data_IF_697064082354
#
_entry.id   IF_697064082354
#
_cell.length_a   1.000
_cell.length_b   1.000
_cell.length_c   1.000
_cell.angle_alpha   90.00
_cell.angle_beta   90.00
_cell.angle_gamma   90.00
#
_symmetry.space_group_name_H-M   'P 1'
#
loop_
_entity.id
_entity.type
_entity.pdbx_description
1 polymer ?
#
# COMPACT_ATOMS: atom_id res chain seq x y z
N UNK A 1 -1.77 -14.33 20.01
CA UNK A 1 -0.69 -14.38 18.17
C UNK A 1 -1.09 -13.54 17.76
N UNK A 2 -0.34 -12.70 17.40
CA UNK A 2 -0.57 -11.43 16.55
C UNK A 2 0.16 -11.86 14.92
N UNK A 3 -0.91 -12.22 14.27
CA UNK A 3 -0.04 -12.68 12.51
C UNK A 3 -0.73 -11.20 11.60
N UNK A 4 -0.54 -11.67 10.65
CA UNK A 4 -0.91 -10.93 9.51
C UNK A 4 -2.53 -10.72 9.62
N UNK A 5 -3.01 -11.35 9.99
CA UNK A 5 -4.22 -10.82 10.62
C UNK A 5 -4.63 -9.49 11.25
N UNK A 6 -3.67 -8.85 12.15
CA UNK A 6 -3.38 -7.91 12.38
C UNK A 6 -2.94 -7.04 11.71
N UNK A 7 -1.64 -7.27 10.53
CA UNK A 7 -2.32 -5.88 9.91
C UNK A 7 -3.31 -5.20 8.92
N UNK A 8 -4.54 -6.41 8.82
CA UNK A 8 -5.64 -6.43 8.41
C UNK A 8 -6.40 -5.55 9.06
N UNK A 9 -6.19 -5.60 10.52
CA UNK A 9 -6.90 -4.96 12.05
C UNK A 9 -6.88 -3.75 11.97
N UNK A 10 -6.18 -3.07 11.23
CA UNK A 10 -5.47 -1.35 11.53
C UNK A 10 -4.95 -1.32 12.20
N UNK A 11 -4.43 -2.26 13.44
CA UNK A 11 -3.71 -2.04 14.66
C UNK A 11 -2.18 -1.45 14.40
N UNK A 12 -1.76 -1.56 12.88
CA UNK A 12 -0.51 -0.49 13.04
C UNK A 12 -0.80 1.09 12.49
N UNK A 13 -0.56 1.73 13.04
CA UNK A 13 -0.75 3.32 12.78
C UNK A 13 0.36 4.05 12.56
N UNK A 14 1.27 3.47 13.22
CA UNK A 14 3.40 4.40 13.39
C UNK A 14 3.71 3.73 12.64
N UNK A 15 5.24 4.24 11.89
CA UNK A 15 5.79 3.79 10.99
C UNK A 15 7.01 2.83 11.93
N UNK A 16 6.74 2.74 12.93
CA UNK A 16 7.98 2.16 14.23
C UNK A 16 7.43 0.25 14.05
N UNK A 17 6.18 0.50 14.06
CA UNK A 17 5.72 -0.92 13.70
C UNK A 17 5.36 -1.33 12.84
N UNK A 18 6.05 -0.88 11.30
CA UNK A 18 5.75 -1.14 9.74
C UNK A 18 7.36 -2.23 9.89
N UNK A 19 8.65 -1.13 11.06
CA UNK A 19 9.80 -1.53 10.59
C UNK A 19 10.02 -2.83 10.87
N UNK A 20 9.35 -2.63 12.04
CA UNK A 20 9.50 -4.03 13.22
C UNK A 20 8.90 -5.52 12.25
N UNK A 21 7.80 -5.00 11.49
CA UNK A 21 7.11 -6.20 10.54
C UNK A 21 8.16 -6.29 9.68
N UNK A 22 8.57 -5.76 8.70
CA UNK A 22 9.25 -5.88 7.55
C UNK A 22 10.58 -6.55 8.31
N UNK A 23 11.38 -5.92 9.03
CA UNK A 23 12.36 -6.60 9.76
C UNK A 23 11.86 -7.96 9.98
N UNK A 24 11.27 -8.79 10.24
CA UNK A 24 10.35 -9.83 10.73
C UNK A 24 10.46 -11.03 9.32
N UNK A 25 9.99 -10.39 8.52
CA UNK A 25 9.30 -11.07 7.25
C UNK A 25 10.74 -10.93 5.60
N UNK A 26 11.83 -10.00 6.04
CA UNK A 26 12.14 -9.57 4.70
C UNK A 26 13.02 -10.70 4.37
N UNK A 27 13.63 -11.10 5.21
CA UNK A 27 14.18 -12.80 4.70
C UNK A 27 13.55 -13.46 4.01
N UNK A 28 12.16 -13.61 4.03
CA UNK A 28 11.20 -14.66 3.49
C UNK A 28 10.95 -13.81 1.92
N UNK A 29 10.73 -12.77 2.55
CA UNK A 29 10.52 -11.98 0.77
C UNK A 29 11.23 -11.93 0.25
N UNK A 30 12.95 -11.63 0.57
CA UNK A 30 14.29 -11.57 -0.23
C UNK A 30 13.67 -13.71 -0.75
N UNK A 31 13.95 -14.16 -0.07
CA UNK A 31 14.09 -15.77 -0.29
C UNK A 31 13.23 -16.31 -1.69
N UNK A 32 11.42 -15.63 -1.04
CA UNK A 32 10.90 -15.56 -2.18
C UNK A 32 11.15 -15.45 -3.58
N UNK A 33 11.75 -14.03 -3.43
CA UNK A 33 12.03 -13.19 -4.82
C UNK A 33 12.97 -14.13 -5.57
N UNK A 34 13.71 -14.69 -4.97
CA UNK A 34 15.22 -15.39 -5.39
C UNK A 34 14.38 -16.46 -5.66
N UNK A 35 13.78 -17.28 -5.43
CA UNK A 35 13.23 -18.33 -5.39
C UNK A 35 12.37 -18.39 -7.28
N UNK A 36 11.87 -17.25 -7.59
CA UNK A 36 11.18 -16.82 -8.61
C UNK A 36 12.11 -16.15 -9.54
N UNK A 37 13.49 -16.00 -9.43
CA UNK A 37 14.26 -15.67 -10.48
C UNK A 37 14.57 -14.09 -9.97
N UNK A 38 14.24 -13.56 -9.02
CA UNK A 38 14.67 -12.08 -9.12
C UNK A 38 15.61 -11.67 -8.01
N UNK A 39 16.27 -11.10 -7.52
CA UNK A 39 17.49 -10.46 -6.67
C UNK A 39 16.79 -9.29 -6.56
N UNK A 40 16.53 -8.88 -4.97
CA UNK A 40 15.90 -7.88 -4.44
C UNK A 40 17.43 -7.27 -4.06
N UNK A 41 17.50 -5.88 -4.55
CA UNK A 41 18.58 -4.93 -4.10
C UNK A 41 18.29 -4.26 -2.98
N UNK A 42 16.92 -3.70 -2.68
CA UNK A 42 16.20 -2.60 -1.78
C UNK A 42 14.71 -3.37 -1.68
N UNK A 43 14.38 -3.16 -0.42
CA UNK A 43 13.13 -2.33 -0.20
C UNK A 43 12.55 -1.18 0.59
N UNK A 44 11.70 -0.43 0.19
CA UNK A 44 11.58 0.45 1.54
C UNK A 44 9.91 0.88 1.32
N UNK A 45 9.12 1.65 2.00
CA UNK A 45 8.01 2.00 2.18
C UNK A 45 7.89 3.24 1.29
N UNK A 46 7.10 3.46 -0.03
CA UNK A 46 6.21 4.31 -0.58
C UNK A 46 5.65 5.60 -0.05
N UNK A 47 5.06 4.85 1.17
CA UNK A 47 4.21 5.49 2.19
C UNK A 47 2.79 5.01 2.59
N UNK A 48 2.45 5.70 3.28
CA UNK A 48 1.07 5.46 4.20
C UNK A 48 -0.48 5.73 3.04
N UNK A 49 -0.76 4.85 2.27
CA UNK A 49 -2.38 4.69 1.65
C UNK A 49 -3.80 5.27 1.90
N UNK A 50 -4.02 5.77 1.40
CA UNK A 50 -5.13 6.29 1.62
C UNK A 50 -6.36 6.38 0.23
N UNK A 51 -7.81 6.44 0.77
CA UNK A 51 -8.62 6.65 -0.50
C UNK A 51 -8.64 8.10 -0.93
N UNK A 52 -8.05 8.22 -1.96
CA UNK A 52 -8.75 9.17 -3.19
C UNK A 52 -10.02 8.54 -4.31
N UNK A 53 -10.46 9.90 -3.94
CA UNK A 53 -12.18 9.66 -4.55
C UNK A 53 -12.61 11.04 -4.96
N UNK A 54 -13.41 10.16 -6.22
CA UNK A 54 -14.00 11.80 -7.28
C UNK A 54 -15.35 11.93 -5.80
N UNK A 55 -16.19 11.16 -5.51
CA UNK A 55 -16.91 11.59 -5.18
C UNK A 55 -16.49 11.70 -3.13
N UNK A 56 -17.35 12.55 -2.05
CA UNK A 56 -17.04 12.01 -1.11
C UNK A 56 -16.86 10.64 -0.25
N UNK A 57 -16.76 10.25 0.56
CA UNK A 57 -16.98 8.73 1.05
C UNK A 57 -16.41 9.21 2.95
N UNK A 58 -17.47 8.29 3.62
CA UNK A 58 -17.06 8.28 5.10
C UNK A 58 -17.14 6.84 5.55
N UNK A 59 -18.21 6.23 4.69
CA UNK A 59 -18.45 4.94 5.15
C UNK A 59 -18.24 3.70 4.23
N UNK A 60 -18.05 2.39 4.45
CA UNK A 60 -17.78 1.18 3.43
C UNK A 60 -18.91 1.11 2.52
N UNK A 61 -20.00 1.82 2.79
CA UNK A 61 -21.48 1.70 2.23
C UNK A 61 -21.38 3.01 0.90
N UNK A 62 -20.25 3.92 1.30
CA UNK A 62 -19.91 5.12 -0.04
C UNK A 62 -18.86 4.08 -0.98
N UNK A 63 -17.87 3.49 -0.19
CA UNK A 63 -17.01 3.04 -0.82
C UNK A 63 -17.25 1.81 -2.16
N UNK A 64 -18.30 1.21 -1.45
CA UNK A 64 -18.82 0.43 -2.53
C UNK A 64 -19.94 1.00 -3.91
N UNK A 65 -20.20 1.65 -3.54
CA UNK A 65 -20.95 2.63 -4.93
C UNK A 65 -19.53 3.36 -5.84
N UNK A 66 -18.38 2.59 -5.31
CA UNK A 66 -17.29 3.74 -6.44
C UNK A 66 -17.04 2.52 -7.10
N UNK A 67 -16.27 2.74 -8.03
CA UNK A 67 -15.47 1.97 -8.90
C UNK A 67 -14.15 2.49 -8.78
N UNK A 68 -13.40 1.03 -8.19
CA UNK A 68 -12.26 1.26 -7.29
C UNK A 68 -11.19 1.10 -8.36
N UNK A 69 -10.15 1.19 -8.27
CA UNK A 69 -8.49 1.14 -8.95
C UNK A 69 -8.14 -0.35 -8.32
N UNK A 70 -7.69 -1.28 -9.07
CA UNK A 70 -7.11 -2.28 -8.21
C UNK A 70 -5.77 -2.99 -9.68
N UNK A 71 -5.13 -2.93 -9.10
CA UNK A 71 -3.72 -3.82 -9.99
C UNK A 71 -3.96 -4.88 -10.77
N UNK A 72 -3.58 -4.59 -11.97
CA UNK A 72 -4.02 -5.71 -13.33
C UNK A 72 -2.94 -6.81 -12.59
N UNK A 73 -3.22 -7.99 -13.21
CA UNK A 73 -2.67 -9.57 -12.88
C UNK A 73 -2.46 -9.67 -11.26
N UNK A 74 -3.34 -8.71 -10.15
CA UNK A 74 -3.58 -9.19 -9.05
C UNK A 74 -5.19 -9.41 -9.02
N UNK A 75 -5.78 -10.40 -9.43
CA UNK A 75 -7.11 -11.00 -9.57
C UNK A 75 -7.34 -11.49 -8.00
N UNK A 76 -6.65 -11.87 -7.69
CA UNK A 76 -6.76 -12.11 -6.08
C UNK A 76 -7.52 -11.62 -4.97
N UNK A 77 -6.72 -9.98 -5.36
CA UNK A 77 -7.04 -8.93 -4.14
C UNK A 77 -8.48 -8.55 -5.12
N UNK A 78 -8.50 -7.88 -6.26
CA UNK A 78 -9.62 -8.05 -7.33
C UNK A 78 -11.18 -9.21 -6.24
N UNK A 79 -10.61 -10.29 -6.68
CA UNK A 79 -11.55 -11.23 -6.28
C UNK A 79 -12.19 -10.76 -5.40
N UNK A 80 -11.38 -10.64 -4.00
CA UNK A 80 -11.55 -10.01 -2.60
C UNK A 80 -12.66 -9.00 -2.07
N UNK A 81 -12.23 -7.83 -3.36
CA UNK A 81 -12.59 -6.70 -3.17
C UNK A 81 -14.46 -7.41 -3.81
N UNK A 82 -14.35 -7.70 -4.85
CA UNK A 82 -15.64 -8.07 -5.39
C UNK A 82 -16.62 -8.88 -4.83
N UNK A 83 -16.59 -10.28 -3.83
CA UNK A 83 -16.75 -10.91 -2.54
C UNK A 83 -17.17 -10.26 -1.51
N UNK A 84 -16.49 -9.07 -1.00
CA UNK A 84 -16.59 -8.30 -0.44
C UNK A 84 -17.87 -7.11 -0.38
N UNK A 85 -18.20 -7.29 -1.79
CA UNK A 85 -19.38 -6.39 -2.24
C UNK A 85 -19.06 -4.82 -2.95
N UNK A 86 -17.64 -5.08 -3.03
CA UNK A 86 -17.33 -3.79 -4.26
C UNK A 86 -17.16 -3.82 -5.67
N UNK A 87 -16.71 -2.86 -6.29
CA UNK A 87 -16.70 -2.81 -7.55
C UNK A 87 -15.42 -2.12 -8.33
N UNK A 88 -14.37 -3.63 -8.32
CA UNK A 88 -12.96 -3.80 -8.43
C UNK A 88 -12.80 -3.69 -9.91
N UNK A 89 -11.66 -3.24 -10.28
CA UNK A 89 -11.72 -2.60 -11.83
C UNK A 89 -9.93 -2.73 -11.98
N UNK A 90 -9.42 -4.08 -12.63
CA UNK A 90 -8.08 -4.40 -12.23
C UNK A 90 -7.59 -3.19 -13.59
N UNK A 91 -6.91 -2.45 -13.10
CA UNK A 91 -6.05 -1.32 -14.78
C UNK A 91 -4.41 -1.41 -14.40
N UNK A 92 -3.98 -1.03 -15.23
CA UNK A 92 -2.37 -0.87 -15.46
C UNK A 92 -2.34 0.51 -14.67
N UNK A 93 -0.82 0.72 -14.08
CA UNK A 93 -0.69 1.97 -13.16
C UNK A 93 -0.71 3.21 -14.37
N UNK A 94 -0.19 2.76 -15.74
CA UNK A 94 -0.30 3.92 -16.37
C UNK A 94 -1.64 4.27 -17.59
N UNK A 95 -2.70 3.22 -16.78
CA UNK A 95 -4.17 3.78 -17.62
C UNK A 95 -4.95 4.36 -16.51
N UNK A 96 -4.03 4.72 -15.23
CA UNK A 96 -5.17 5.33 -14.29
C UNK A 96 -5.37 6.35 -14.08
N UNK A 97 -4.31 7.73 -14.77
CA UNK A 97 -4.87 8.98 -15.13
C UNK A 97 -6.49 9.18 -16.35
N UNK A 98 -6.25 8.61 -17.06
CA UNK A 98 -7.52 8.22 -18.36
C UNK A 98 -8.63 7.85 -17.78
N UNK A 99 -8.34 6.92 -17.15
CA UNK A 99 -9.73 5.89 -16.33
C UNK A 99 -10.30 7.01 -15.59
N UNK A 100 -9.67 7.58 -14.36
CA UNK A 100 -10.01 8.60 -14.21
C UNK A 100 -10.50 9.48 -14.53
N UNK A 101 -10.34 10.03 -15.58
CA UNK A 101 -10.85 11.15 -16.29
C UNK A 101 -11.75 10.57 -16.95
N UNK A 102 -12.30 9.65 -17.69
CA UNK A 102 -13.27 9.03 -18.37
C UNK A 102 -14.12 8.47 -17.07
N UNK A 103 -14.25 8.87 -15.73
CA UNK A 103 -15.20 7.89 -14.91
C UNK A 103 -15.17 6.77 -14.68
N UNK A 104 -14.45 5.92 -16.21
CA UNK A 104 -13.86 4.31 -15.67
C UNK A 104 -13.93 3.76 -14.25
N UNK A 105 -12.93 4.66 -13.74
CA UNK A 105 -12.68 4.59 -12.57
C UNK A 105 -12.80 5.74 -11.26
N UNK A 106 -13.18 5.97 -10.16
CA UNK A 106 -13.43 6.61 -9.66
C UNK A 106 -12.91 6.67 -7.87
N UNK A 107 -12.20 6.10 -7.38
CA UNK A 107 -11.67 5.53 -6.19
C UNK A 107 -10.34 4.98 -6.27
N UNK A 108 -9.35 5.34 -5.18
CA UNK A 108 -8.14 4.45 -5.78
C UNK A 108 -7.30 5.08 -4.25
N UNK A 109 -6.69 3.96 -3.68
CA UNK A 109 -5.61 3.83 -3.08
C UNK A 109 -4.43 4.17 -3.20
N UNK A 110 -3.56 4.69 -2.51
CA UNK A 110 -2.38 5.22 -3.25
C UNK A 110 -1.98 6.44 -2.05
N UNK A 111 -0.63 6.58 -1.70
CA UNK A 111 0.17 7.10 -1.13
C UNK A 111 -0.24 8.85 -1.25
N UNK A 112 0.13 9.85 -0.39
CA UNK A 112 -0.11 11.04 -0.76
C UNK A 112 0.79 11.48 -1.73
N UNK A 113 1.87 11.55 -1.61
CA UNK A 113 3.18 11.94 -2.16
C UNK A 113 3.19 11.19 -4.05
N UNK A 114 2.47 10.35 -4.13
CA UNK A 114 2.28 9.48 -5.34
C UNK A 114 1.02 9.89 -6.07
N UNK A 115 -0.18 10.87 -5.47
CA UNK A 115 -1.50 11.51 -5.94
C UNK A 115 -0.83 12.81 -6.16
N UNK A 116 0.26 13.58 -5.30
CA UNK A 116 0.25 14.63 -5.87
C UNK A 116 1.45 15.12 -6.72
N UNK A 117 2.46 13.85 -7.31
CA UNK A 117 3.07 13.48 -8.19
C UNK A 117 2.67 13.08 -9.46
N UNK A 118 1.41 12.61 -9.14
CA UNK A 118 0.58 12.31 -10.45
C UNK A 118 -0.14 13.64 -11.12
N UNK A 119 -0.75 14.15 -10.00
CA UNK A 119 -1.73 15.19 -10.09
C UNK A 119 -3.13 14.68 -9.92
N UNK A 120 -3.13 13.40 -9.45
CA UNK A 120 -4.53 12.49 -9.70
C UNK A 120 -5.66 13.59 -8.94
N UNK A 121 -5.04 14.49 -7.60
CA UNK A 121 -6.13 15.45 -7.00
C UNK A 121 -6.63 16.06 -7.51
N UNK A 122 -6.72 16.17 -9.15
CA UNK A 122 -7.36 17.68 -9.50
C UNK A 122 -8.02 16.90 -10.33
N UNK A 123 -8.79 15.28 -10.10
CA UNK A 123 -9.28 14.57 -10.35
C UNK A 123 -10.15 14.18 -9.27
N UNK A 124 -9.62 13.01 -7.97
CA UNK A 124 -10.08 12.73 -7.16
C UNK A 124 -9.68 13.70 -6.14
N UNK A 125 -10.97 14.36 -5.94
CA UNK A 125 -10.63 15.96 -4.89
C UNK A 125 -11.03 15.46 -3.80
N UNK A 126 -11.55 14.19 -3.47
CA UNK A 126 -11.83 13.88 -1.66
C UNK A 126 -10.61 12.69 -1.25
N UNK A 127 -10.00 12.73 -0.43
CA UNK A 127 -9.46 11.87 0.79
C UNK A 127 -9.69 11.65 1.68
N UNK A 128 -10.19 10.41 2.07
CA UNK A 128 -10.80 9.98 3.23
C UNK A 128 -9.43 9.82 4.53
N UNK A 129 -9.20 10.85 5.36
CA UNK A 129 -8.45 10.34 6.52
C UNK A 129 -8.45 9.40 7.17
N UNK A 130 -7.95 8.35 6.72
CA UNK A 130 -7.58 7.29 7.32
C UNK A 130 -6.81 6.26 6.67
N UNK A 131 -5.49 6.15 7.49
CA UNK A 131 -4.62 5.46 6.91
C UNK A 131 -5.00 3.90 6.72
N UNK A 132 -4.90 3.26 5.02
CA UNK A 132 -5.76 2.04 4.72
C UNK A 132 -4.61 0.74 4.82
N UNK A 133 -3.25 1.33 4.55
CA UNK A 133 -2.07 0.21 4.45
C UNK A 133 -1.04 0.84 4.00
N UNK A 134 0.24 0.09 4.31
CA UNK A 134 1.05 0.83 3.53
C UNK A 134 1.91 0.02 2.29
N UNK A 135 2.37 1.01 1.47
CA UNK A 135 2.51 0.37 0.49
C UNK A 135 4.12 0.41 0.38
N UNK A 136 4.13 -0.68 -0.08
CA UNK A 136 5.79 -1.14 -0.19
C UNK A 136 6.50 -1.33 -1.43
N UNK A 137 7.73 -1.06 -1.86
CA UNK A 137 8.48 -1.24 -3.05
C UNK A 137 9.52 -2.01 -2.83
N UNK A 138 9.79 -2.80 -3.92
CA UNK A 138 11.49 -3.58 -4.00
C UNK A 138 12.14 -2.87 -5.22
N UNK A 139 13.45 -2.28 -5.26
CA UNK A 139 14.23 -2.25 -6.36
C UNK A 139 14.71 -3.87 -6.70
N UNK A 140 14.88 -4.35 -7.62
CA UNK A 140 14.53 -5.76 -8.28
C UNK A 140 16.07 -5.68 -9.51
N UNK A 141 16.35 -7.18 -9.81
CA UNK A 141 17.13 -6.83 -11.11
C UNK A 141 16.66 -8.86 -11.00
N UNK A 142 16.63 -9.06 -12.28
CA UNK A 142 17.21 -10.44 -12.96
C UNK A 142 17.92 -11.22 -12.39
N UNK A 143 17.94 -12.92 -12.02
CA UNK A 143 19.09 -13.17 -11.12
C UNK A 143 19.83 -14.04 -12.32
N UNK A 144 19.35 -14.19 -13.20
CA UNK A 144 20.95 -14.85 -14.39
C UNK A 144 21.46 -13.18 -14.68
N UNK A 145 20.94 -12.24 -14.66
CA UNK A 145 21.46 -10.44 -15.02
C UNK A 145 22.31 -10.24 -13.40
N UNK A 146 22.20 -10.33 -12.68
CA UNK A 146 22.68 -10.53 -11.63
C UNK A 146 23.97 -11.28 -11.29
N UNK A 147 23.58 -12.72 -11.19
CA UNK A 147 25.23 -13.94 -11.57
C UNK A 147 25.78 -13.55 -12.72
N UNK A 148 25.81 -12.72 -13.41
CA UNK A 148 26.86 -12.02 -14.29
C UNK A 148 27.71 -11.21 -14.50
N UNK A 149 27.14 -10.57 -12.88
CA UNK A 149 27.90 -9.15 -12.26
C UNK A 149 29.06 -9.54 -11.50
N UNK A 150 30.56 -9.08 -11.80
CA UNK A 150 31.41 -9.73 -10.87
C UNK A 150 31.19 -9.26 -9.24
N UNK A 151 31.86 -9.93 -8.43
CA UNK A 151 30.90 -10.11 -7.16
C UNK A 151 31.13 -8.56 -6.54
N UNK A 152 32.34 -7.82 -6.92
CA UNK A 152 33.43 -6.87 -6.69
C UNK A 152 31.72 -5.69 -7.02
N UNK A 153 31.12 -5.78 -7.95
CA UNK A 153 30.30 -4.97 -8.72
C UNK A 153 29.14 -5.16 -7.42
N UNK A 154 28.51 -6.52 -7.60
CA UNK A 154 27.18 -6.73 -6.35
C UNK A 154 27.18 -6.14 -5.53
N UNK A 155 28.54 -6.28 -4.71
CA UNK A 155 28.79 -5.58 -3.64
C UNK A 155 28.59 -4.14 -3.45
N UNK A 156 28.84 -3.35 -4.22
CA UNK A 156 28.71 -1.89 -4.55
C UNK A 156 27.45 -1.43 -4.59
N UNK A 157 26.82 -2.31 -5.94
CA UNK A 157 25.15 -2.32 -5.86
C UNK A 157 24.00 -2.54 -5.24
N UNK A 158 24.52 -3.57 -4.05
CA UNK A 158 23.95 -3.84 -2.65
C UNK A 158 23.92 -2.50 -1.97
N UNK A 159 25.08 -2.33 -1.64
CA UNK A 159 25.58 -1.27 -0.88
C UNK A 159 24.75 0.15 -1.03
N UNK A 160 24.85 0.79 -2.36
CA UNK A 160 24.20 1.86 -3.02
C UNK A 160 22.73 2.35 -2.77
N UNK A 161 22.31 0.99 -3.33
CA UNK A 161 20.73 0.53 -3.14
C UNK A 161 19.95 0.77 -1.93
N UNK A 162 20.52 0.17 -0.90
CA UNK A 162 20.46 0.55 0.23
C UNK A 162 20.58 1.60 0.57
N UNK A 163 21.34 2.55 0.95
CA UNK A 163 22.14 3.65 1.14
C UNK A 163 20.78 4.87 0.48
N UNK A 164 20.74 4.68 -0.84
CA UNK A 164 19.35 5.28 -1.74
C UNK A 164 17.87 5.26 -1.07
N UNK A 165 18.01 3.37 -0.77
CA UNK A 165 16.69 2.93 -0.85
C UNK A 165 16.14 3.93 0.85
N UNK A 166 17.21 3.92 1.54
CA UNK A 166 16.94 4.65 3.45
C UNK A 166 16.85 6.38 3.12
N UNK A 167 17.40 6.32 2.31
CA UNK A 167 17.19 7.91 2.13
C UNK A 167 15.75 8.31 1.22
N UNK A 168 15.22 7.47 0.28
CA UNK A 168 14.15 7.23 -0.39
C UNK A 168 13.18 7.25 0.89
N UNK A 169 13.24 6.15 1.49
CA UNK A 169 12.03 6.18 2.56
C UNK A 169 12.06 7.13 3.69
N UNK A 170 12.64 7.69 4.58
CA UNK A 170 13.10 8.36 5.19
C UNK A 170 12.69 10.39 4.46
N UNK A 171 12.80 10.68 3.36
CA UNK A 171 12.26 11.28 2.42
C UNK A 171 10.64 11.50 2.36
N UNK A 172 10.08 10.30 1.77
CA UNK A 172 8.93 9.77 1.55
C UNK A 172 7.85 10.16 3.14
N UNK A 173 8.76 9.23 4.12
CA UNK A 173 7.98 9.29 5.22
C UNK A 173 7.51 11.03 5.63
N UNK A 174 8.99 12.06 5.59
CA UNK A 174 9.16 13.34 6.12
C UNK A 174 7.85 13.88 5.16
N UNK A 175 7.79 14.04 3.96
CA UNK A 175 7.12 14.46 2.81
C UNK A 175 5.66 13.98 2.91
N UNK A 176 5.36 13.27 3.30
CA UNK A 176 3.91 13.24 3.15
C UNK A 176 3.12 13.72 4.24
N UNK A 177 2.98 14.21 4.61
CA UNK A 177 1.98 15.79 5.27
C UNK A 177 2.09 16.72 4.47
N UNK A 178 3.19 16.91 3.92
CA UNK A 178 3.60 18.23 3.06
C UNK A 178 2.57 17.76 1.44
N UNK A 179 2.84 17.02 1.03
CA UNK A 179 1.95 16.48 0.21
C UNK A 179 0.68 16.67 -0.14
N UNK A 180 -0.35 16.34 1.35
CA UNK A 180 -1.40 16.49 1.34
C UNK A 180 -1.78 18.07 1.85
N UNK A 181 -1.21 19.00 2.70
CA UNK A 181 -1.15 20.52 2.53
C UNK A 181 -0.91 21.34 1.12
N UNK A 182 -0.06 20.58 0.18
CA UNK A 182 -0.08 21.24 -1.26
C UNK A 182 -1.53 20.98 -1.62
N UNK A 183 -1.73 20.07 -2.33
CA UNK A 183 -3.06 19.24 -2.73
C UNK A 183 -4.38 20.35 -2.25
N UNK A 184 -4.43 20.21 -0.77
CA UNK A 184 -5.31 20.89 0.06
C UNK A 184 -5.49 22.25 -0.64
N UNK A 185 -4.41 23.37 -0.67
CA UNK A 185 -4.34 24.05 -1.40
C UNK A 185 -4.83 24.46 -2.75
N UNK A 186 -4.74 23.39 -3.62
CA UNK A 186 -5.43 23.07 -4.73
C UNK A 186 -6.56 22.40 -5.08
N UNK A 187 -7.69 22.37 -3.57
CA UNK A 187 -9.08 21.87 -3.23
C UNK A 187 -9.19 20.58 -3.19
N UNK A 188 -8.22 19.72 -2.54
CA UNK A 188 -8.44 18.52 -1.94
C UNK A 188 -9.01 18.97 -1.05
N UNK A 189 -10.45 18.19 -0.77
CA UNK A 189 -11.09 17.93 0.35
C UNK A 189 -10.83 16.68 1.21
N UNK A 190 -10.47 16.44 2.54
CA UNK A 190 -9.80 15.72 3.35
C UNK A 190 -11.19 15.67 4.69
N UNK A 191 -11.67 14.01 4.33
CA UNK A 191 -12.67 13.48 4.83
C UNK A 191 -12.50 13.21 6.29
N UNK A 192 -12.50 13.60 7.21
CA UNK A 192 -12.33 13.44 8.26
C UNK A 192 -13.14 11.97 8.98
N UNK A 193 -13.31 11.15 10.11
CA UNK A 193 -14.12 10.20 10.26
C UNK A 193 -14.72 10.47 11.89
N UNK A 194 -15.77 10.23 12.14
CA UNK A 194 -16.19 9.68 13.68
C UNK A 194 -15.89 8.53 14.10
N UNK A 195 -16.07 8.47 14.86
CA UNK A 195 -15.50 7.31 15.73
C UNK A 195 -16.85 6.06 15.12
N UNK A 196 -17.66 6.41 14.75
CA UNK A 196 -18.70 5.29 14.24
C UNK A 196 -18.46 5.20 13.61
N UNK A 197 -18.13 5.73 12.17
CA UNK A 197 -17.92 5.67 10.82
C UNK A 197 -16.09 4.60 10.75
N UNK A 198 -15.33 5.04 12.01
CA UNK A 198 -13.95 4.60 12.17
C UNK A 198 -14.52 2.54 12.57
N UNK A 199 -15.51 2.34 13.11
CA UNK A 199 -16.08 1.34 13.63
C UNK A 199 -16.79 0.55 12.71
N UNK A 200 -17.11 0.93 11.34
CA UNK A 200 -17.81 0.82 10.68
C UNK A 200 -17.03 0.05 9.82
N UNK A 201 -15.83 0.69 9.30
CA UNK A 201 -14.42 0.32 8.59
C UNK A 201 -14.00 -0.82 9.35
N UNK A 202 -14.05 -0.92 10.29
CA UNK A 202 -13.18 -2.17 11.34
C UNK A 202 -14.02 -3.00 11.34
N UNK A 203 -15.04 -3.27 11.30
CA UNK A 203 -16.29 -4.60 11.31
C UNK A 203 -16.22 -4.76 9.49
N UNK A 204 -16.45 -4.20 8.93
CA UNK A 204 -15.83 -4.66 6.87
C UNK A 204 -14.30 -5.44 7.64
N UNK A 205 -13.44 -4.50 7.38
CA UNK A 205 -12.07 -5.27 7.67
C UNK A 205 -12.29 -6.57 8.48
N UNK A 206 -12.79 -7.00 9.51
CA UNK A 206 -13.03 -7.70 10.37
C UNK A 206 -13.86 -9.12 9.29
N UNK A 207 -14.78 -8.84 8.47
CA UNK A 207 -15.57 -9.30 7.75
C UNK A 207 -14.87 -10.03 6.59
N UNK A 208 -13.78 -9.21 6.30
CA UNK A 208 -12.97 -9.69 4.85
C UNK A 208 -11.92 -10.73 5.24
N UNK A 209 -11.27 -10.97 6.83
CA UNK A 209 -10.52 -12.01 7.22
C UNK A 209 -10.78 -13.52 6.83
N UNK A 210 -11.84 -13.83 6.71
CA UNK A 210 -12.39 -15.53 6.35
C UNK A 210 -12.06 -15.42 5.22
N UNK A 211 -12.01 -14.41 3.93
CA UNK A 211 -11.90 -14.53 2.61
C UNK A 211 -10.65 -14.31 2.20
N UNK A 212 -9.94 -14.21 3.10
CA UNK A 212 -8.24 -14.03 2.76
C UNK A 212 -7.36 -15.20 2.66
N UNK A 213 -6.75 -16.02 1.77
CA UNK A 213 -6.42 -16.92 1.58
C UNK A 213 -5.39 -17.72 3.27
N UNK A 214 -4.95 -18.69 3.31
CA UNK A 214 -4.28 -18.73 4.75
C UNK A 214 -2.95 -18.65 4.55
N UNK A 215 -2.61 -18.65 2.59
CA UNK A 215 -1.12 -18.61 2.82
C UNK A 215 -0.45 -17.17 3.14
N UNK A 216 -1.56 -16.29 3.54
CA UNK A 216 -1.28 -14.88 3.91
C UNK A 216 -1.19 -14.83 5.17
N UNK A 217 -1.52 -15.95 6.10
CA UNK A 217 -2.03 -16.05 7.47
C UNK A 217 -0.99 -16.39 8.37
N UNK A 218 0.03 -16.93 7.59
CA UNK A 218 1.45 -18.15 8.54
C UNK A 218 2.18 -16.99 8.88
N UNK A 219 2.37 -15.66 8.61
CA UNK A 219 3.52 -14.93 9.68
C UNK A 219 2.87 -14.69 10.90
N UNK A 220 3.35 -15.27 11.81
CA UNK A 220 2.44 -14.81 13.40
C UNK A 220 3.85 -14.14 13.53
N UNK A 221 3.85 -12.92 14.21
CA UNK A 221 4.53 -11.81 15.37
C UNK A 221 4.23 -12.70 16.72
N UNK A 222 5.80 -12.75 17.05
CA UNK A 222 5.90 -13.45 18.70
C UNK A 222 4.66 -12.30 19.55
N UNK A 223 4.41 -13.28 20.47
CA UNK A 223 3.47 -12.28 21.70
C UNK A 223 4.87 -11.22 22.52
N UNK A 224 4.83 -10.62 22.58
CA UNK A 224 5.37 -9.67 24.02
C UNK A 224 4.86 -10.92 25.33
N UNK A 225 5.46 -10.99 25.38
CA UNK A 225 4.73 -11.44 27.00
C UNK A 225 5.18 -10.04 27.58
N UNK A 226 3.82 -9.40 28.27
CA UNK A 226 4.06 -8.58 29.50
C UNK A 226 5.09 -8.88 30.16
N UNK A 227 5.77 -8.61 30.90
CA UNK A 227 5.86 -8.58 32.52
C UNK A 227 5.42 -7.16 33.06
#
# INVERSE_FOLDING_TARGET
>A
SRGLGDVYKRQFQEYEDIDFIRDQIKEDLVSGAEKNGVKVLTMVDVGWVYWFTTNTIHTPKDLKEQKIWTWAGDYKTAKLWDEAGFNPIPLAVPDVHSSLQTGLVNAMPFPPLYVAANQYFGITKNMLNMKWGILTAALVIDLKVWNRIKPKYQKVMMKVSEEIGLEYQLNNRKEEDEAVNVMKNYGLQVNNLSKEQINEWNVLVESMYPLIPVSYTHLTLPTTSSV
#
